data_IF_874913330163
#
_entry.id   IF_874913330163
#
_cell.length_a   1.000
_cell.length_b   1.000
_cell.length_c   1.000
_cell.angle_alpha   90.00
_cell.angle_beta   90.00
_cell.angle_gamma   90.00
#
_symmetry.space_group_name_H-M   'P 1'
#
loop_
_entity.id
_entity.type
_entity.pdbx_description
1 polymer ?
#
# COMPACT_ATOMS: atom_id res chain seq x y z
N UNK A 1 19.59 -9.76 10.29
CA UNK A 1 18.54 -9.69 8.47
C UNK A 1 18.37 -9.21 8.34
N UNK A 2 18.53 -8.08 7.59
CA UNK A 2 17.59 -6.79 7.55
C UNK A 2 16.54 -7.50 6.40
N UNK A 3 15.65 -7.52 7.31
CA UNK A 3 14.06 -8.23 6.51
C UNK A 3 13.47 -7.47 5.20
N UNK A 4 13.41 -7.67 4.00
CA UNK A 4 12.51 -6.79 3.07
C UNK A 4 11.48 -6.14 3.31
N UNK A 5 11.42 -5.03 3.88
CA UNK A 5 10.64 -4.13 4.32
C UNK A 5 9.48 -3.08 3.45
N UNK A 6 9.26 -3.96 2.43
CA UNK A 6 8.83 -2.77 1.25
C UNK A 6 7.39 -3.06 0.85
N UNK A 7 6.91 -4.15 0.60
CA UNK A 7 5.66 -4.33 -0.02
C UNK A 7 5.06 -4.13 1.55
N UNK A 8 5.42 -4.81 2.48
CA UNK A 8 4.35 -5.16 3.68
C UNK A 8 4.44 -3.38 3.99
N UNK A 9 5.50 -2.50 4.27
CA UNK A 9 5.31 -0.80 4.27
C UNK A 9 4.10 -0.38 3.69
N UNK A 10 4.14 -0.78 2.41
CA UNK A 10 3.15 0.32 1.17
C UNK A 10 1.83 -0.32 1.85
N UNK A 11 1.92 -1.96 1.95
CA UNK A 11 0.27 -2.00 2.42
C UNK A 11 0.08 -1.77 3.50
N UNK A 12 0.75 -1.46 4.29
CA UNK A 12 0.16 -1.05 5.60
C UNK A 12 -0.44 0.75 5.81
N UNK A 13 0.54 1.30 4.77
CA UNK A 13 0.09 2.86 4.85
C UNK A 13 -1.21 2.70 3.43
N UNK A 14 -1.66 1.81 2.73
CA UNK A 14 -2.98 1.73 2.15
C UNK A 14 -3.97 1.16 2.92
N UNK A 15 -3.80 0.47 3.84
CA UNK A 15 -4.73 0.03 5.38
C UNK A 15 -4.95 1.24 6.10
N UNK A 16 -4.22 1.61 6.52
CA UNK A 16 -4.16 2.55 7.67
C UNK A 16 -4.67 3.92 7.07
N UNK A 17 -4.95 4.25 5.80
CA UNK A 17 -5.55 5.02 4.94
C UNK A 17 -7.02 4.47 5.45
N UNK A 18 -7.09 3.34 4.71
CA UNK A 18 -8.60 3.14 4.75
C UNK A 18 -9.70 3.03 5.86
N UNK A 19 -8.43 2.65 7.24
CA UNK A 19 -8.93 2.50 8.29
C UNK A 19 -9.54 3.94 8.93
N UNK A 20 -8.84 4.42 8.58
CA UNK A 20 -8.68 6.06 8.97
C UNK A 20 -10.18 7.08 8.38
N UNK A 21 -10.65 6.37 6.98
CA UNK A 21 -11.65 6.99 5.91
C UNK A 21 -12.80 6.46 6.59
N UNK A 22 -12.86 4.96 6.98
CA UNK A 22 -13.95 4.13 7.63
C UNK A 22 -14.34 4.17 9.13
N UNK A 23 -13.46 4.14 9.96
CA UNK A 23 -13.77 3.96 11.29
C UNK A 23 -14.40 2.93 12.00
N UNK A 24 -14.56 1.49 11.01
CA UNK A 24 -14.90 0.38 10.98
C UNK A 24 -13.83 -0.50 12.74
N UNK A 25 -14.33 -0.56 13.75
CA UNK A 25 -13.76 -1.60 14.46
C UNK A 25 -13.95 -2.92 14.72
N UNK A 26 -14.19 -3.24 13.17
CA UNK A 26 -14.53 -4.60 12.65
C UNK A 26 -13.61 -5.01 11.32
N UNK A 27 -12.69 -6.20 11.74
CA UNK A 27 -11.46 -6.35 9.88
C UNK A 27 -12.51 -6.81 9.49
N UNK A 28 -13.62 -7.91 9.64
CA UNK A 28 -14.69 -8.46 8.31
C UNK A 28 -15.65 -7.67 7.76
N UNK A 29 -16.25 -6.21 8.64
CA UNK A 29 -16.94 -5.38 7.42
C UNK A 29 -16.09 -4.23 7.07
N UNK A 30 -14.70 -4.07 7.67
CA UNK A 30 -13.60 -3.39 6.87
C UNK A 30 -13.13 -4.26 5.65
N UNK A 31 -12.90 -5.18 5.37
CA UNK A 31 -12.35 -6.42 4.60
C UNK A 31 -12.94 -6.38 3.25
N UNK A 32 -14.66 -6.23 3.96
CA UNK A 32 -15.75 -6.61 2.63
C UNK A 32 -16.06 -5.30 1.88
N UNK A 33 -15.72 -4.23 2.80
CA UNK A 33 -15.59 -2.80 2.17
C UNK A 33 -14.95 -2.34 1.55
N UNK A 34 -13.73 -3.06 1.79
CA UNK A 34 -12.37 -2.53 0.85
C UNK A 34 -11.41 -3.83 0.78
N UNK A 35 -12.78 -4.50 -0.69
CA UNK A 35 -11.77 -6.05 -1.11
C UNK A 35 -10.12 -5.79 -1.86
N UNK A 36 -10.09 -4.50 -2.35
CA UNK A 36 -9.12 -4.75 -2.71
C UNK A 36 -7.59 -4.45 -2.11
N UNK A 37 -7.49 -4.07 -1.09
CA UNK A 37 -7.00 -4.21 0.23
C UNK A 37 -6.22 -5.98 0.06
N UNK A 38 -6.84 -6.58 0.24
CA UNK A 38 -6.91 -8.53 -0.18
C UNK A 38 -6.40 -8.81 -1.77
N UNK A 39 -6.55 -8.11 -2.43
CA UNK A 39 -5.39 -7.89 -3.85
C UNK A 39 -4.39 -7.81 -3.63
N UNK A 40 -3.85 -9.20 -4.32
CA UNK A 40 -1.98 -9.14 -4.39
C UNK A 40 -1.93 -8.42 -5.79
N UNK A 41 -2.88 -7.99 -6.83
CA UNK A 41 -2.41 -6.94 -7.73
C UNK A 41 -2.61 -5.74 -7.47
N UNK A 42 -3.09 -5.46 -5.88
CA UNK A 42 -3.21 -3.53 -5.87
C UNK A 42 -1.98 -3.16 -5.53
N UNK A 43 -1.13 -3.59 -5.32
CA UNK A 43 0.35 -2.83 -5.71
C UNK A 43 0.69 -2.33 -7.28
N UNK A 44 0.48 -2.68 -8.11
CA UNK A 44 0.46 -2.98 -9.53
C UNK A 44 -0.14 -1.62 -9.97
N UNK A 45 -1.55 -1.69 -8.86
CA UNK A 45 -2.29 0.13 -9.81
C UNK A 45 -1.38 1.33 -9.20
N UNK A 46 -0.30 0.85 -8.58
CA UNK A 46 0.50 2.15 -7.46
C UNK A 46 2.04 2.26 -8.16
N UNK A 47 2.36 0.53 -8.47
CA UNK A 47 3.88 0.26 -9.19
C UNK A 47 3.77 -0.41 -10.52
N UNK A 48 4.86 0.42 -11.06
CA UNK A 48 4.77 -0.93 -12.31
C UNK A 48 5.64 -1.87 -11.85
N UNK A 49 5.35 -3.13 -12.27
CA UNK A 49 6.31 -4.64 -12.12
C UNK A 49 7.92 -4.32 -12.00
N UNK A 50 8.52 -3.43 -13.41
CA UNK A 50 9.83 -3.16 -12.82
C UNK A 50 10.20 -2.21 -11.73
N UNK A 51 10.02 -1.59 -11.23
CA UNK A 51 9.82 -0.49 -10.08
C UNK A 51 10.01 -1.47 -8.60
N UNK A 52 9.06 -2.64 -8.85
CA UNK A 52 8.74 -3.74 -7.71
C UNK A 52 9.73 -4.46 -7.51
N UNK A 53 10.44 -4.78 -8.99
CA UNK A 53 11.49 -5.62 -9.37
C UNK A 53 12.84 -5.08 -8.88
N UNK A 54 13.28 -4.15 -8.83
CA UNK A 54 14.49 -3.42 -8.73
C UNK A 54 15.28 -3.46 -6.96
N UNK A 55 16.65 -3.62 -7.20
CA UNK A 55 17.25 -4.17 -6.27
C UNK A 55 16.79 -2.92 -4.81
N UNK A 56 16.84 -1.43 -5.14
CA UNK A 56 16.42 -0.01 -4.41
C UNK A 56 15.13 -0.80 -3.70
N UNK A 57 14.27 -1.69 -4.71
CA UNK A 57 12.42 -1.67 -4.05
C UNK A 57 12.73 -2.82 -3.20
N UNK A 58 13.93 -3.48 -3.08
CA UNK A 58 13.86 -4.61 -2.14
C UNK A 58 14.89 -4.24 -0.96
N UNK A 59 15.90 -3.83 -1.40
CA UNK A 59 16.50 -2.77 -0.07
C UNK A 59 16.10 -1.52 1.01
N UNK A 60 14.93 -0.88 0.52
CA UNK A 60 14.87 0.48 1.30
C UNK A 60 13.88 1.38 0.81
N UNK A 61 12.43 2.21 1.07
CA UNK A 61 11.26 2.76 0.49
C UNK A 61 11.46 3.43 -0.55
N UNK A 62 10.81 3.33 -1.74
CA UNK A 62 10.58 3.97 -3.09
C UNK A 62 9.18 4.18 -3.30
N UNK A 63 9.08 5.67 -3.75
CA UNK A 63 7.73 5.84 -4.28
C UNK A 63 6.91 5.47 -4.88
N UNK A 64 5.57 5.36 -5.25
CA UNK A 64 5.10 4.63 -6.22
C UNK A 64 5.10 5.89 -7.41
N UNK A 65 5.45 4.92 -8.53
CA UNK A 65 5.82 5.51 -9.74
C UNK A 65 4.69 5.86 -11.19
N UNK A 66 3.54 4.95 -10.78
CA UNK A 66 2.49 4.62 -11.73
C UNK A 66 1.27 5.48 -10.75
N UNK A 67 0.82 6.00 -9.93
CA UNK A 67 -0.10 6.98 -9.07
C UNK A 67 0.30 6.98 -7.55
N UNK A 68 0.09 8.00 -6.94
CA UNK A 68 0.63 8.91 -5.79
C UNK A 68 -0.42 7.63 -4.60
N UNK A 69 -0.22 7.37 -3.59
CA UNK A 69 -1.30 6.94 -2.25
C UNK A 69 -1.77 7.94 -1.86
N UNK A 70 -3.44 7.37 -2.08
CA UNK A 70 -4.30 8.34 -1.45
C UNK A 70 -3.54 8.66 -0.23
N UNK A 71 -4.02 10.05 0.77
CA UNK A 71 -3.57 10.31 1.35
C UNK A 71 -2.20 10.78 1.70
N UNK A 72 -1.58 10.80 0.83
CA UNK A 72 0.03 11.58 0.64
C UNK A 72 -0.43 12.59 -0.28
N UNK A 73 -1.04 13.16 -1.35
CA UNK A 73 -1.48 13.99 -1.70
C UNK A 73 -2.60 15.20 -1.01
N UNK A 74 -2.58 15.05 0.43
CA UNK A 74 -3.66 15.84 1.04
C UNK A 74 -3.17 16.61 2.10
N UNK A 75 -1.54 16.96 1.59
CA UNK A 75 -1.31 17.92 2.32
C UNK A 75 -1.54 19.70 1.18
N UNK A 76 -2.88 20.01 1.76
CA UNK A 76 -3.53 21.25 2.14
C UNK A 76 -4.32 21.89 3.02
#
# INVERSE_FOLDING_TARGET
MPQPVFVSRAWVELVGYYAAESGDDDYAAFADRHPALLDKRLLTHYYRPSTLATPRAKDGWVEPDLAPFPGRDAAV
#
